data_IF_459988124460
#
_entry.id   IF_459988124460
#
_cell.length_a   1.000
_cell.length_b   1.000
_cell.length_c   1.000
_cell.angle_alpha   90.00
_cell.angle_beta   90.00
_cell.angle_gamma   90.00
#
_symmetry.space_group_name_H-M   'P 1'
#
loop_
_entity.id
_entity.type
_entity.pdbx_description
1 polymer ?
#
# COMPACT_ATOMS: atom_id res chain seq x y z
N UNK A 1 10.02 8.60 9.03
CA UNK A 1 9.09 9.09 9.05
C UNK A 1 7.39 8.47 8.67
N UNK A 2 6.57 8.86 9.23
CA UNK A 2 5.51 8.48 9.50
C UNK A 2 3.87 8.36 8.25
N UNK A 3 3.20 7.68 8.39
CA UNK A 3 2.37 7.99 7.30
C UNK A 3 1.80 8.74 7.66
N UNK A 4 0.93 9.53 6.70
CA UNK A 4 -0.33 10.66 7.04
C UNK A 4 -1.53 9.73 7.29
N UNK A 5 -2.86 10.23 7.66
CA UNK A 5 -3.59 9.60 7.77
C UNK A 5 -4.11 9.21 6.68
N UNK A 6 -4.15 10.27 4.92
CA UNK A 6 -4.20 9.49 3.89
C UNK A 6 -3.68 8.72 3.48
N UNK A 7 -2.09 8.90 3.49
CA UNK A 7 -1.38 7.78 3.25
C UNK A 7 -1.42 6.43 3.47
N UNK A 8 -1.91 6.74 4.83
CA UNK A 8 -2.45 4.89 5.46
C UNK A 8 -3.79 4.51 4.84
N UNK A 9 -4.49 5.68 4.33
CA UNK A 9 -5.82 5.16 3.93
C UNK A 9 -5.59 4.31 2.54
N UNK A 10 -5.04 5.31 1.91
CA UNK A 10 -4.48 4.81 0.39
C UNK A 10 -3.04 3.71 0.26
N UNK A 11 -2.43 3.45 1.67
CA UNK A 11 -1.87 2.02 1.84
C UNK A 11 -2.88 1.25 1.58
N UNK A 12 -4.26 1.16 2.64
CA UNK A 12 -4.84 0.13 3.07
C UNK A 12 -5.44 -0.88 1.86
N UNK A 13 -5.58 0.74 0.69
CA UNK A 13 -6.26 0.29 -0.55
C UNK A 13 -5.27 -0.18 -1.72
N UNK A 14 -4.18 -0.51 -1.24
CA UNK A 14 -3.26 -0.48 -2.38
C UNK A 14 -3.04 -1.96 -2.00
N UNK A 15 -2.73 -2.40 -0.48
CA UNK A 15 -2.62 -3.64 0.43
C UNK A 15 -4.10 -5.25 -0.31
N UNK A 16 -5.39 -3.99 -1.21
CA UNK A 16 -6.34 -4.97 -0.81
C UNK A 16 -6.27 -5.14 -2.76
N UNK A 17 -5.36 -4.17 -3.19
CA UNK A 17 -5.15 -5.09 -4.59
C UNK A 17 -5.67 -4.02 -5.55
N UNK A 18 -6.33 -2.72 -4.81
CA UNK A 18 -6.83 -1.72 -5.84
C UNK A 18 -5.47 -1.09 -6.38
N UNK A 19 -5.83 -0.17 -7.91
CA UNK A 19 -5.09 -0.05 -8.78
C UNK A 19 -5.42 2.08 -8.80
N UNK A 20 -4.23 2.44 -9.13
CA UNK A 20 -4.23 4.12 -8.83
C UNK A 20 -5.77 4.99 -9.45
N UNK A 21 -6.12 3.86 -10.90
CA UNK A 21 -7.53 4.57 -10.90
C UNK A 21 -8.36 4.71 -9.96
N UNK A 22 -8.19 2.68 -9.48
CA UNK A 22 -9.47 2.65 -8.30
C UNK A 22 -9.63 3.49 -6.95
N UNK A 23 -8.66 3.45 -6.73
CA UNK A 23 -7.99 4.34 -5.51
C UNK A 23 -8.42 5.67 -5.60
N UNK A 24 -8.51 6.61 -7.15
CA UNK A 24 -8.73 8.25 -6.80
C UNK A 24 -10.23 8.14 -7.22
N UNK A 25 -10.98 7.05 -7.67
CA UNK A 25 -12.21 7.15 -7.52
C UNK A 25 -12.67 7.03 -6.02
N UNK A 26 -12.69 6.21 -5.78
CA UNK A 26 -12.87 5.77 -4.12
C UNK A 26 -12.85 7.06 -3.28
N UNK A 27 -11.64 8.06 -3.17
CA UNK A 27 -11.32 8.74 -3.04
C UNK A 27 -11.66 10.40 -3.53
N UNK A 28 -12.07 10.08 -4.27
CA UNK A 28 -12.66 11.32 -5.40
C UNK A 28 -11.60 12.77 -5.60
N UNK A 29 -10.25 11.93 -6.06
CA UNK A 29 -9.13 12.83 -6.07
C UNK A 29 -8.81 12.27 -7.59
N UNK A 30 -7.93 12.93 -8.53
CA UNK A 30 -7.55 12.70 -9.70
C UNK A 30 -6.42 11.49 -9.86
N UNK A 31 -6.34 10.81 -10.99
CA UNK A 31 -5.64 9.76 -10.68
C UNK A 31 -4.00 10.19 -10.63
N UNK A 32 -3.71 11.06 -11.00
CA UNK A 32 -2.24 11.71 -10.79
C UNK A 32 -2.13 12.19 -9.30
N UNK A 33 -3.10 12.48 -8.52
CA UNK A 33 -2.90 12.69 -6.78
C UNK A 33 -2.52 11.39 -6.46
N UNK A 34 -3.16 10.51 -6.86
CA UNK A 34 -3.37 9.12 -6.30
C UNK A 34 -2.22 8.46 -6.68
N UNK A 35 -1.46 8.91 -7.64
CA UNK A 35 -0.01 8.38 -7.57
C UNK A 35 1.27 8.76 -7.48
N UNK A 36 0.84 10.25 -6.91
CA UNK A 36 1.99 11.14 -5.79
C UNK A 36 1.85 10.51 -4.55
N UNK A 37 0.39 10.12 -4.16
CA UNK A 37 0.24 9.40 -2.78
C UNK A 37 1.17 8.18 -2.71
N UNK A 38 1.16 7.55 -3.87
CA UNK A 38 1.43 6.42 -3.32
C UNK A 38 2.80 6.22 -3.98
N UNK A 39 3.78 7.11 -4.51
CA UNK A 39 5.37 7.02 -4.71
C UNK A 39 5.38 7.85 -3.26
N UNK A 40 4.96 8.75 -2.21
CA UNK A 40 5.44 9.29 -1.12
C UNK A 40 4.97 7.71 -0.55
N UNK A 41 4.18 7.09 -0.50
CA UNK A 41 3.86 5.81 0.24
C UNK A 41 5.27 5.04 0.05
N UNK A 42 5.40 4.42 -0.97
CA UNK A 42 7.22 3.49 -1.40
C UNK A 42 7.63 4.27 -0.51
N UNK A 43 8.35 5.46 -1.16
CA UNK A 43 9.30 5.98 -0.37
C UNK A 43 9.88 6.02 1.32
N UNK A 44 8.36 6.56 1.20
CA UNK A 44 8.43 6.54 3.33
C UNK A 44 8.72 4.63 3.90
N UNK A 45 7.92 4.09 3.38
CA UNK A 45 8.53 2.76 3.24
C UNK A 45 9.73 1.91 2.91
N UNK A 46 10.50 2.85 1.77
CA UNK A 46 11.73 2.60 1.31
C UNK A 46 11.34 1.28 0.47
N UNK A 47 10.12 0.72 -0.58
CA UNK A 47 10.10 -0.14 -0.71
C UNK A 47 9.66 0.36 -2.48
N UNK A 48 10.20 -0.13 -3.44
CA UNK A 48 10.23 0.05 -5.00
C UNK A 48 9.02 0.00 -6.26
N UNK A 49 8.55 -1.19 -5.57
CA UNK A 49 7.39 -1.56 -6.03
C UNK A 49 6.24 -2.35 -5.18
N UNK A 50 4.97 -2.59 -5.87
CA UNK A 50 4.06 -3.21 -5.16
C UNK A 50 4.34 -4.36 -4.51
N UNK A 51 5.22 -4.95 -5.70
CA UNK A 51 5.36 -6.55 -4.77
C UNK A 51 6.41 -6.06 -3.62
N UNK A 52 7.29 -5.58 -3.14
CA UNK A 52 8.14 -4.71 -2.19
C UNK A 52 7.21 -4.96 -1.03
N UNK A 53 6.27 -3.68 -0.93
CA UNK A 53 5.22 -3.54 -0.29
C UNK A 53 4.27 -4.69 0.34
N UNK A 54 4.08 -5.88 -0.56
CA UNK A 54 3.49 -6.36 -0.33
C UNK A 54 3.86 -7.38 0.79
N UNK A 55 5.21 -7.61 0.32
CA UNK A 55 6.70 -8.15 1.13
C UNK A 55 6.71 -7.96 2.28
N UNK A 56 6.60 -6.84 2.22
CA UNK A 56 6.76 -5.76 3.94
C UNK A 56 5.39 -6.36 4.58
N UNK A 57 4.52 -6.03 4.33
CA UNK A 57 3.14 -6.57 5.03
C UNK A 57 3.58 -7.47 5.17
N UNK A 58 3.83 -8.64 4.52
CA UNK A 58 3.48 -10.18 4.98
C UNK A 58 4.22 -10.19 6.09
N UNK A 59 5.72 -9.49 6.06
CA UNK A 59 6.92 -9.81 7.25
C UNK A 59 6.55 -9.10 8.37
N UNK A 60 5.05 -8.01 8.37
CA UNK A 60 4.99 -7.53 9.65
C UNK A 60 3.43 -8.20 10.15
N UNK A 61 3.17 -9.24 9.22
CA UNK A 61 1.85 -9.92 9.70
C UNK A 61 2.33 -11.01 10.63
N UNK A 62 1.97 -11.68 11.58
CA UNK A 62 2.07 -12.82 12.15
C UNK A 62 2.15 -14.46 11.78
N UNK A 63 3.47 -15.24 12.07
CA UNK A 63 3.21 -16.25 10.73
C UNK A 63 2.42 -17.41 10.74
N UNK A 64 0.95 -17.06 11.58
CA UNK A 64 0.40 -17.92 11.54
C UNK A 64 -0.22 -18.70 10.57
N UNK A 65 -0.44 -18.20 9.70
CA UNK A 65 -0.68 -18.97 8.33
C UNK A 65 0.36 -19.79 7.12
N UNK A 66 1.80 -19.54 8.00
CA UNK A 66 3.23 -19.32 7.53
C UNK A 66 2.75 -20.94 7.95
N UNK A 67 2.32 -21.58 9.22
CA UNK A 67 2.53 -22.76 9.48
C UNK A 67 1.29 -23.89 8.55
N UNK A 68 0.72 -23.21 7.82
CA UNK A 68 -0.05 -24.45 7.21
C UNK A 68 0.56 -25.07 6.06
N UNK A 69 1.45 -24.06 5.47
CA UNK A 69 2.41 -24.61 4.31
C UNK A 69 2.79 -25.88 4.48
N UNK A 70 3.04 -26.21 5.76
CA UNK A 70 3.77 -27.44 5.90
C UNK A 70 3.10 -28.82 6.00
#
# INVERSE_FOLDING_TARGET
PQLTERETEILKYILLGLTAPSIAERLSISENTAKTHMRRIYRKLEVHSRQELLELAYNTVPPTRMTSSE
#
